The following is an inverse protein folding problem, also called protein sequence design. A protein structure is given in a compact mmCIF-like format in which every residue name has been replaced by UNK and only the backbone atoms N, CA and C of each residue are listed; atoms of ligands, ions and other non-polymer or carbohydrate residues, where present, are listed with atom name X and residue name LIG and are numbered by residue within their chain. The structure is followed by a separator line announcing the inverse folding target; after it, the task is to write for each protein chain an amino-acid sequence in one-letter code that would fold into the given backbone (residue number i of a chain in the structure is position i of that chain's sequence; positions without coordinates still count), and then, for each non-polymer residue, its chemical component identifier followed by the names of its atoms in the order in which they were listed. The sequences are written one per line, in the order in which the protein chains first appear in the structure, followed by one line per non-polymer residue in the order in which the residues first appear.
data_IF_929125309831
#
_entry.id   IF_929125309831
#
_cell.length_a   1.000
_cell.length_b   1.000
_cell.length_c   1.000
_cell.angle_alpha   90.00
_cell.angle_beta   90.00
_cell.angle_gamma   90.00
#
_symmetry.space_group_name_H-M   'P 1'
#
loop_
_entity.id
_entity.type
_entity.pdbx_description
1 polymer ?
#
# COMPACT_ATOMS: atom_id res chain seq x y z
N UNK A 1 -56.76 37.19 33.85
CA UNK A 1 -56.03 35.88 33.87
C UNK A 1 -54.61 36.33 32.53
N UNK A 2 -53.50 36.21 32.95
CA UNK A 2 -52.58 36.05 31.76
C UNK A 2 -51.72 35.02 31.58
N UNK A 3 -51.40 34.33 30.60
CA UNK A 3 -50.41 33.29 30.22
C UNK A 3 -49.82 33.89 29.54
N UNK A 4 -48.00 33.47 29.74
CA UNK A 4 -46.49 33.87 29.13
C UNK A 4 -46.05 32.62 28.85
N UNK A 5 -45.25 32.12 27.85
CA UNK A 5 -44.86 31.57 27.55
C UNK A 5 -43.31 32.24 26.64
N UNK A 6 -42.14 31.44 27.22
CA UNK A 6 -41.08 31.68 26.92
C UNK A 6 -40.35 30.28 26.66
N UNK A 7 -39.18 30.40 25.51
CA UNK A 7 -38.07 29.42 25.55
C UNK A 7 -37.02 30.20 24.70
N UNK A 8 -35.84 29.61 25.71
CA UNK A 8 -34.57 30.15 25.79
C UNK A 8 -33.42 28.78 25.69
N UNK A 9 -31.99 28.92 25.48
CA UNK A 9 -31.10 28.23 25.88
C UNK A 9 -30.44 28.36 27.25
N UNK A 10 -30.17 27.87 28.17
CA UNK A 10 -29.50 28.23 29.30
C UNK A 10 -28.78 27.83 29.59
N UNK A 11 -28.27 26.83 29.23
CA UNK A 11 -26.70 26.24 29.47
C UNK A 11 -26.39 25.22 27.75
N UNK A 12 -24.97 24.75 28.24
CA UNK A 12 -24.62 24.13 27.04
C UNK A 12 -23.37 23.64 27.44
N UNK A 13 -23.01 22.29 27.20
CA UNK A 13 -21.48 21.41 27.50
C UNK A 13 -21.15 21.08 26.06
N UNK A 14 -19.58 21.05 26.02
CA UNK A 14 -18.93 20.23 24.71
C UNK A 14 -18.23 19.23 25.30
N UNK A 15 -18.44 17.94 24.90
CA UNK A 15 -17.44 16.58 25.08
C UNK A 15 -16.88 16.19 23.91
N UNK A 16 -15.83 16.11 23.46
CA UNK A 16 -15.39 15.90 22.16
C UNK A 16 -15.61 16.74 20.88
N UNK A 17 -16.57 15.85 19.39
CA UNK A 17 -16.91 16.75 18.40
C UNK A 17 -18.64 16.75 18.79
N UNK A 18 -19.16 16.88 20.11
CA UNK A 18 -20.31 17.13 19.92
C UNK A 18 -20.74 18.33 21.91
N UNK A 19 -21.52 19.07 21.01
CA UNK A 19 -22.15 20.06 22.10
C UNK A 19 -23.28 19.76 22.44
N UNK A 20 -24.13 19.36 23.68
CA UNK A 20 -25.11 19.29 24.17
C UNK A 20 -25.57 20.21 24.85
N UNK A 21 -26.93 21.08 24.29
CA UNK A 21 -27.45 22.27 24.63
C UNK A 21 -28.94 22.05 25.68
N UNK A 22 -28.88 23.06 26.68
CA UNK A 22 -30.14 22.70 27.31
C UNK A 22 -30.84 23.41 27.29
N UNK A 23 -32.15 23.73 26.40
CA UNK A 23 -33.35 24.34 26.63
C UNK A 23 -33.84 24.42 27.42
N UNK A 24 -34.72 25.48 27.71
CA UNK A 24 -35.89 26.31 29.03
C UNK A 24 -37.13 26.20 28.63
N UNK A 25 -38.15 25.49 28.54
CA UNK A 25 -39.70 26.10 28.46
C UNK A 25 -39.92 26.91 29.74
N UNK A 26 -40.30 27.96 29.75
CA UNK A 26 -41.08 28.54 31.00
C UNK A 26 -42.54 28.65 30.64
N UNK A 27 -43.65 28.50 31.35
CA UNK A 27 -45.00 28.99 31.24
C UNK A 27 -45.23 29.27 32.68
N UNK A 28 -45.79 30.54 32.07
CA UNK A 28 -46.39 31.40 33.66
C UNK A 28 -48.01 32.09 33.55
N UNK A 29 -48.74 31.56 34.84
CA UNK A 29 -49.87 31.95 34.95
C UNK A 29 -50.29 33.17 35.98
N UNK A 30 -50.69 34.31 35.65
CA UNK A 30 -50.82 35.65 36.66
C UNK A 30 -52.84 35.46 36.13
N UNK A 31 -53.01 34.91 37.69
CA UNK A 31 -55.02 35.18 37.96
C UNK A 31 -54.90 33.90 38.75
N UNK A 32 -56.69 34.46 39.03
CA UNK A 32 -56.83 33.38 40.50
C UNK A 32 -58.06 32.47 40.01
N UNK A 33 -58.00 32.18 38.73
CA UNK A 33 -59.46 31.59 38.06
C UNK A 33 -59.62 30.03 38.07
N UNK A 34 -58.19 29.57 38.08
CA UNK A 34 -58.24 27.76 37.71
C UNK A 34 -57.48 27.08 38.66
N UNK A 35 -57.59 26.50 38.55
CA UNK A 35 -56.43 24.40 39.38
C UNK A 35 -55.77 24.51 38.53
N UNK A 36 -55.11 23.69 39.12
CA UNK A 36 -53.77 23.15 38.79
C UNK A 36 -54.56 22.25 36.92
N UNK A 37 -53.21 23.22 36.23
CA UNK A 37 -53.70 22.49 34.32
C UNK A 37 -52.72 21.98 34.26
N UNK A 38 -52.75 20.82 33.57
CA UNK A 38 -51.39 20.07 32.76
C UNK A 38 -51.97 20.07 31.40
N UNK A 39 -51.04 19.76 30.46
CA UNK A 39 -50.70 19.31 29.18
C UNK A 39 -49.62 19.07 28.68
N UNK A 40 -49.33 18.85 27.48
CA UNK A 40 -48.00 18.13 26.60
C UNK A 40 -47.79 19.41 25.31
N UNK A 41 -46.65 19.72 26.17
CA UNK A 41 -45.96 20.81 24.76
C UNK A 41 -45.31 19.68 23.89
N UNK A 42 -44.69 20.24 22.40
CA UNK A 42 -44.32 19.37 21.59
C UNK A 42 -42.93 20.13 21.01
N UNK A 43 -41.70 19.71 21.57
CA UNK A 43 -40.63 20.18 20.87
C UNK A 43 -39.87 19.42 19.52
N UNK A 44 -39.41 20.45 18.85
CA UNK A 44 -38.75 20.12 17.78
C UNK A 44 -37.50 20.94 17.66
N UNK A 45 -36.56 20.48 16.88
CA UNK A 45 -35.33 21.44 16.43
C UNK A 45 -35.39 20.77 14.67
N UNK A 46 -34.12 21.86 14.55
CA UNK A 46 -33.81 21.82 12.81
C UNK A 46 -32.47 20.72 12.80
N UNK A 47 -32.32 20.37 14.31
CA UNK A 47 -31.23 18.99 13.76
C UNK A 47 -31.91 17.43 13.75
N UNK A 48 -33.28 17.60 13.40
CA UNK A 48 -34.27 16.61 13.71
C UNK A 48 -34.55 15.70 15.06
N UNK A 49 -34.15 16.23 15.83
CA UNK A 49 -34.49 16.23 17.43
C UNK A 49 -35.79 16.44 17.81
N UNK A 50 -36.64 15.33 18.25
CA UNK A 50 -38.11 16.25 19.15
C UNK A 50 -38.59 15.64 19.80
N UNK A 51 -39.67 15.70 20.82
CA UNK A 51 -39.87 15.11 22.23
C UNK A 51 -41.37 16.07 23.03
N UNK A 52 -41.53 15.14 23.95
CA UNK A 52 -42.73 15.87 24.95
C UNK A 52 -42.20 16.34 26.10
N UNK A 53 -42.52 17.41 26.24
CA UNK A 53 -42.76 18.25 27.78
C UNK A 53 -44.07 18.21 28.66
N UNK A 54 -44.63 17.69 29.54
CA UNK A 54 -45.67 17.91 30.00
C UNK A 54 -45.33 19.26 30.83
N UNK A 55 -45.91 19.75 30.98
CA UNK A 55 -46.55 21.14 31.51
C UNK A 55 -47.38 21.17 32.74
N UNK A 56 -47.55 21.37 34.03
CA UNK A 56 -48.37 21.36 34.66
C UNK A 56 -48.65 22.84 35.66
N UNK A 57 -49.25 24.04 35.30
CA UNK A 57 -48.94 25.14 35.74
C UNK A 57 -50.12 24.95 37.24
N UNK A 58 -49.92 25.65 38.57
CA UNK A 58 -50.79 26.48 39.55
C UNK A 58 -51.23 28.14 39.53
N UNK A 59 -52.16 28.14 39.84
CA UNK A 59 -52.28 29.64 40.08
C UNK A 59 -51.23 30.12 40.58
N UNK A 60 -51.34 31.47 39.84
CA UNK A 60 -50.08 32.73 40.31
C UNK A 60 -49.02 31.81 40.13
N UNK A 61 -48.44 30.92 39.15
CA UNK A 61 -46.93 30.23 39.69
C UNK A 61 -46.55 30.25 37.99
N UNK A 62 -45.21 29.78 38.44
CA UNK A 62 -44.73 29.52 36.95
C UNK A 62 -43.77 27.98 36.94
N UNK A 63 -44.19 27.50 35.78
CA UNK A 63 -43.42 25.97 35.80
C UNK A 63 -42.42 26.24 34.44
N UNK A 64 -40.72 25.39 34.97
CA UNK A 64 -40.07 25.28 33.75
C UNK A 64 -39.82 24.00 33.38
N UNK A 65 -39.37 23.39 32.36
CA UNK A 65 -39.42 22.17 32.19
C UNK A 65 -37.85 22.25 30.83
N UNK A 66 -37.00 22.20 31.48
CA UNK A 66 -35.62 21.42 30.66
C UNK A 66 -35.74 20.02 29.80
N UNK A 67 -34.74 20.49 28.57
CA UNK A 67 -34.61 19.55 27.66
C UNK A 67 -33.58 19.66 26.91
N UNK A 68 -32.53 18.70 26.39
CA UNK A 68 -31.47 19.05 25.44
C UNK A 68 -31.55 18.25 24.15
N UNK A 69 -30.52 19.19 23.55
CA UNK A 69 -30.45 18.94 22.47
C UNK A 69 -29.13 18.77 21.53
N UNK A 70 -28.28 17.63 21.40
CA UNK A 70 -27.07 17.38 20.75
C UNK A 70 -27.14 17.70 19.58
N UNK A 71 -25.84 18.05 19.54
CA UNK A 71 -25.28 18.72 17.76
C UNK A 71 -23.93 18.07 17.43
N UNK A 72 -23.45 17.96 16.36
CA UNK A 72 -22.36 17.34 16.22
C UNK A 72 -21.33 18.83 15.76
N UNK A 73 -19.89 19.09 16.10
CA UNK A 73 -18.49 19.49 15.36
C UNK A 73 -18.19 19.04 14.11
N UNK A 74 -18.36 19.74 12.91
CA UNK A 74 -17.31 19.38 12.13
C UNK A 74 -15.68 18.93 12.08
N UNK A 75 -15.43 17.77 11.68
CA UNK A 75 -14.56 17.62 12.33
C UNK A 75 -13.05 17.98 11.88
N UNK A 76 -13.22 18.80 10.87
CA UNK A 76 -12.08 19.16 9.50
C UNK A 76 -11.58 20.83 10.80
N UNK A 77 -13.07 21.33 10.94
CA UNK A 77 -12.77 23.09 11.51
C UNK A 77 -13.58 23.20 12.87
N UNK A 78 -14.21 22.27 13.53
CA UNK A 78 -14.70 22.74 14.63
C UNK A 78 -15.86 23.29 14.65
N UNK A 79 -16.51 23.87 13.70
CA UNK A 79 -17.81 24.28 13.58
C UNK A 79 -18.94 23.45 13.75
N UNK A 80 -20.04 23.94 14.47
CA UNK A 80 -21.30 23.41 14.68
C UNK A 80 -21.99 24.46 14.13
N UNK A 81 -23.36 23.54 12.93
CA UNK A 81 -25.07 24.56 12.65
C UNK A 81 -25.57 25.10 13.83
N UNK A 82 -25.94 26.42 13.72
CA UNK A 82 -27.22 26.53 14.71
C UNK A 82 -28.04 26.24 15.38
N UNK A 83 -28.34 25.80 16.24
CA UNK A 83 -29.40 24.88 16.43
C UNK A 83 -30.45 25.90 17.12
N UNK A 84 -31.57 25.73 16.53
CA UNK A 84 -33.18 26.32 16.69
C UNK A 84 -34.46 25.53 16.94
N UNK A 85 -34.51 25.67 18.32
CA UNK A 85 -35.98 25.02 19.02
C UNK A 85 -37.13 25.22 18.85
N UNK A 86 -38.09 24.48 18.38
CA UNK A 86 -39.84 25.34 18.00
C UNK A 86 -40.40 24.11 19.37
N UNK A 87 -41.02 24.69 20.23
CA UNK A 87 -41.83 24.46 21.09
C UNK A 87 -43.55 25.00 20.86
N UNK A 88 -44.29 23.98 20.45
CA UNK A 88 -46.28 23.88 20.24
C UNK A 88 -46.60 23.36 21.31
N UNK A 89 -47.82 24.36 20.94
CA UNK A 89 -48.37 23.66 22.38
C UNK A 89 -48.49 24.59 23.32
N UNK A 90 -47.97 25.86 23.75
CA UNK A 90 -48.11 26.44 24.85
C UNK A 90 -49.02 27.39 24.95
N UNK A 91 -49.06 28.21 25.90
CA UNK A 91 -50.04 29.31 26.36
C UNK A 91 -49.69 30.41 26.32
N UNK A 92 -49.96 31.63 25.72
CA UNK A 92 -49.97 32.88 26.03
C UNK A 92 -51.24 33.55 25.53
N UNK A 93 -51.07 34.98 26.46
CA UNK A 93 -52.55 35.92 25.85
C UNK A 93 -53.55 36.01 27.20
N UNK A 94 -54.49 35.99 27.24
CA UNK A 94 -55.83 35.67 28.26
C UNK A 94 -56.49 34.87 28.03
N UNK A 95 -56.66 33.92 27.42
CA UNK A 95 -56.82 32.53 27.00
C UNK A 95 -56.63 31.41 27.20
N UNK A 96 -56.96 30.56 27.92
CA UNK A 96 -56.40 29.02 28.23
C UNK A 96 -56.70 28.53 26.72
N UNK A 97 -57.30 28.54 25.44
CA UNK A 97 -58.07 28.14 24.39
C UNK A 97 -56.43 28.72 23.27
N UNK A 98 -55.39 30.33 23.90
CA UNK A 98 -54.46 30.86 23.03
C UNK A 98 -53.54 29.31 23.19
N UNK A 99 -53.53 28.99 22.28
CA UNK A 99 -52.33 28.09 21.92
C UNK A 99 -51.00 28.51 21.09
N UNK A 100 -49.57 28.71 21.31
CA UNK A 100 -48.93 29.56 20.30
C UNK A 100 -47.61 28.54 20.33
N UNK A 101 -46.73 28.91 19.20
CA UNK A 101 -45.06 28.17 19.28
C UNK A 101 -44.01 29.65 19.53
N UNK A 102 -43.11 29.23 20.30
CA UNK A 102 -42.27 29.51 20.58
C UNK A 102 -40.92 29.29 20.42
N UNK A 103 -40.10 29.73 19.71
CA UNK A 103 -38.63 29.08 19.15
C UNK A 103 -37.34 30.01 19.97
N UNK A 104 -36.58 29.39 20.47
CA UNK A 104 -35.27 29.77 20.64
C UNK A 104 -33.73 29.45 19.75
N UNK A 105 -32.73 30.04 20.01
CA UNK A 105 -31.81 29.49 19.16
C UNK A 105 -30.44 29.73 19.67
N UNK A 106 -29.69 28.78 19.46
CA UNK A 106 -28.10 28.92 20.10
C UNK A 106 -26.86 28.44 19.02
N UNK A 107 -25.92 29.54 18.86
CA UNK A 107 -24.99 28.94 18.22
C UNK A 107 -23.96 28.60 18.85
N UNK A 108 -23.57 27.35 18.76
CA UNK A 108 -22.75 26.58 19.52
C UNK A 108 -21.43 27.18 19.07
N UNK A 109 -20.31 27.22 20.02
CA UNK A 109 -19.14 28.19 20.10
C UNK A 109 -18.13 26.76 19.54
N UNK A 110 -17.19 27.33 18.27
CA UNK A 110 -16.43 26.81 17.97
C UNK A 110 -15.22 26.31 18.75
N UNK A 111 -15.01 25.08 18.50
CA UNK A 111 -14.11 24.16 19.02
C UNK A 111 -12.75 23.80 18.26
N UNK A 112 -11.47 23.78 19.43
CA UNK A 112 -10.68 23.79 18.08
C UNK A 112 -9.80 22.11 18.10
N UNK A 113 -9.50 22.15 16.65
CA UNK A 113 -10.01 20.63 16.53
C UNK A 113 -8.19 20.25 15.62
N UNK A 114 -7.61 19.37 16.66
CA UNK A 114 -6.29 19.06 16.50
C UNK A 114 -6.33 18.23 15.18
N UNK A 115 -5.76 19.00 13.68
CA UNK A 115 -5.76 18.46 12.46
C UNK A 115 -4.55 17.18 12.73
N UNK A 116 -4.49 16.22 11.93
CA UNK A 116 -3.51 15.43 11.63
C UNK A 116 -2.47 15.84 10.72
N UNK A 117 -0.97 15.72 11.25
CA UNK A 117 -0.04 16.64 10.97
C UNK A 117 -0.11 15.67 9.49
N UNK A 118 0.96 16.89 8.40
CA UNK A 118 1.06 16.62 7.57
C UNK A 118 2.12 15.46 6.91
N UNK A 119 1.33 15.09 5.51
CA UNK A 119 2.30 13.15 5.65
C UNK A 119 3.94 13.95 5.07
N UNK A 120 4.28 13.00 5.88
CA UNK A 120 6.48 13.19 5.37
C UNK A 120 6.79 13.21 3.99
N UNK A 121 7.46 13.93 2.98
CA UNK A 121 7.78 13.66 2.12
C UNK A 121 8.86 13.36 1.86
N UNK A 122 9.51 13.03 0.48
CA UNK A 122 11.02 12.82 0.13
C UNK A 122 11.18 11.34 1.14
N UNK A 123 10.33 10.81 1.01
CA UNK A 123 10.71 9.06 1.49
C UNK A 123 11.85 8.13 0.73
N UNK A 124 12.60 8.17 0.88
CA UNK A 124 13.53 7.75 0.06
C UNK A 124 14.46 6.23 0.95
N UNK A 125 14.58 4.94 0.51
CA UNK A 125 14.81 3.74 0.83
C UNK A 125 16.55 3.80 0.47
N UNK A 126 17.50 2.99 1.05
CA UNK A 126 18.43 2.84 0.33
C UNK A 126 19.25 1.84 1.44
N UNK A 127 19.80 0.87 0.57
CA UNK A 127 19.84 -0.68 0.98
C UNK A 127 21.67 -0.52 1.08
N UNK A 128 22.15 -1.02 2.53
CA UNK A 128 23.21 -0.54 2.87
C UNK A 128 23.74 -1.86 3.01
N UNK A 129 23.59 -2.69 3.22
CA UNK A 129 24.22 -4.63 3.14
C UNK A 129 22.46 -5.59 2.96
N UNK A 130 22.54 -6.51 2.68
CA UNK A 130 21.78 -7.41 2.64
C UNK A 130 20.95 -7.68 3.92
N UNK A 131 21.79 -7.49 5.23
CA UNK A 131 20.92 -7.29 6.52
C UNK A 131 20.21 -5.99 7.00
N UNK A 132 21.06 -4.99 6.27
CA UNK A 132 20.46 -3.47 6.30
C UNK A 132 19.85 -2.17 5.33
N UNK A 133 18.31 -1.91 5.14
CA UNK A 133 18.23 -0.63 4.64
C UNK A 133 17.95 0.43 5.74
N UNK A 134 18.15 1.28 5.23
CA UNK A 134 17.70 3.09 6.08
C UNK A 134 16.69 3.85 4.68
N UNK A 135 16.03 3.88 5.28
CA UNK A 135 15.11 4.77 4.76
C UNK A 135 15.55 6.48 5.41
N UNK A 136 15.24 7.75 4.60
CA UNK A 136 15.22 9.17 4.70
C UNK A 136 13.77 9.56 4.46
N UNK A 137 13.57 10.60 5.33
CA UNK A 137 12.39 11.64 4.54
C UNK A 137 12.42 12.96 5.28
N UNK A 138 11.78 13.71 4.65
CA UNK A 138 11.34 15.45 5.02
C UNK A 138 9.85 15.18 6.01
N UNK A 139 10.28 15.77 7.15
CA UNK A 139 9.41 16.32 8.36
C UNK A 139 8.66 17.63 7.63
N UNK A 140 7.26 17.46 7.26
CA UNK A 140 6.41 18.47 6.81
C UNK A 140 5.49 19.19 7.81
N UNK A 141 5.80 18.92 9.05
CA UNK A 141 4.72 19.32 10.48
C UNK A 141 5.76 20.01 11.32
N UNK A 142 4.94 21.33 11.86
CA UNK A 142 5.77 22.23 12.96
C UNK A 142 5.34 21.44 14.35
N UNK A 143 4.46 20.26 14.42
CA UNK A 143 3.48 19.30 15.94
C UNK A 143 3.88 18.47 15.73
N UNK A 144 4.35 17.47 14.86
CA UNK A 144 5.00 16.24 15.24
C UNK A 144 5.49 15.82 16.29
N UNK A 145 4.91 15.07 16.52
CA UNK A 145 5.93 14.35 18.28
C UNK A 145 6.00 12.87 18.02
N UNK A 146 5.57 12.40 17.23
CA UNK A 146 6.01 10.81 16.52
C UNK A 146 6.12 10.43 15.53
N UNK A 147 7.23 9.86 14.93
CA UNK A 147 6.83 9.21 13.52
C UNK A 147 7.04 7.57 13.58
N UNK A 148 6.33 7.18 12.90
CA UNK A 148 6.00 5.29 12.68
C UNK A 148 6.54 4.70 11.38
N UNK A 149 7.80 4.20 11.25
CA UNK A 149 8.26 3.69 10.10
C UNK A 149 7.57 2.49 10.20
N UNK A 150 7.42 1.65 8.70
CA UNK A 150 6.85 0.42 8.97
C UNK A 150 7.88 -0.13 7.44
N UNK A 151 8.26 -1.21 7.01
CA UNK A 151 8.53 -1.63 6.19
C UNK A 151 7.68 -2.33 5.15
N UNK A 152 7.83 -2.49 4.41
CA UNK A 152 6.60 -3.78 2.98
C UNK A 152 7.61 -4.09 2.48
N UNK A 153 7.65 -6.01 2.48
CA UNK A 153 7.67 -6.17 1.05
C UNK A 153 7.24 -6.25 0.09
N UNK A 154 7.97 -5.84 -0.97
CA UNK A 154 7.73 -5.02 -2.18
C UNK A 154 7.31 -5.63 -3.16
N UNK A 155 7.12 -7.11 -3.23
CA UNK A 155 6.23 -8.37 -3.67
C UNK A 155 5.11 -8.62 -3.31
N UNK A 156 5.15 -8.91 -2.06
CA UNK A 156 3.90 -9.22 -1.31
C UNK A 156 3.14 -8.40 -0.42
N UNK A 157 3.28 -7.21 -0.61
CA UNK A 157 2.59 -6.18 0.08
C UNK A 157 2.27 -6.62 1.48
N UNK A 158 3.34 -7.59 2.17
CA UNK A 158 3.23 -7.39 3.63
C UNK A 158 3.90 -6.53 4.50
N UNK A 159 3.30 -5.90 5.01
CA UNK A 159 3.46 -5.08 5.93
C UNK A 159 4.32 -5.24 7.25
N UNK A 160 5.54 -5.23 7.60
CA UNK A 160 5.75 -5.97 8.88
C UNK A 160 5.29 -4.80 10.09
N UNK A 161 5.72 -4.70 10.97
CA UNK A 161 5.43 -4.05 12.55
C UNK A 161 6.01 -2.80 12.13
N UNK A 162 5.18 -2.12 13.07
CA UNK A 162 5.47 -0.32 12.86
C UNK A 162 6.77 -0.39 14.08
N UNK A 163 7.49 0.82 13.53
CA UNK A 163 8.27 1.33 14.56
C UNK A 163 8.19 2.31 15.39
N UNK A 164 7.76 2.62 16.49
CA UNK A 164 8.10 4.03 17.16
C UNK A 164 9.02 4.36 17.46
N UNK A 165 9.14 5.60 16.68
CA UNK A 165 11.37 6.26 16.95
C UNK A 165 10.66 6.76 18.42
N UNK A 166 11.94 6.84 18.54
CA UNK A 166 12.18 7.33 20.24
C UNK A 166 12.62 8.84 20.00
N UNK A 167 12.94 9.30 18.94
CA UNK A 167 12.93 10.82 18.58
C UNK A 167 12.27 11.23 17.96
N UNK A 168 10.95 12.02 18.53
CA UNK A 168 10.13 12.42 17.61
C UNK A 168 10.24 13.64 16.30
N UNK A 169 11.52 13.37 16.09
CA UNK A 169 12.00 14.75 15.16
C UNK A 169 12.74 14.05 14.12
N UNK A 170 12.87 12.44 14.67
CA UNK A 170 13.76 11.92 13.57
C UNK A 170 13.55 11.74 11.96
N UNK A 171 14.63 11.78 10.80
CA UNK A 171 14.45 12.45 10.10
C UNK A 171 14.61 11.09 8.65
N UNK A 172 15.76 10.30 9.29
CA UNK A 172 16.12 8.74 9.20
C UNK A 172 15.86 7.80 9.98
N UNK A 173 16.09 6.09 9.93
CA UNK A 173 15.76 5.05 10.41
C UNK A 173 16.39 4.00 9.64
N UNK A 174 16.95 3.08 10.27
CA UNK A 174 17.74 1.95 9.91
C UNK A 174 17.85 0.98 10.72
N UNK A 175 16.62 -0.19 9.31
CA UNK A 175 16.06 -1.61 10.05
C UNK A 175 17.27 -2.49 9.66
N UNK A 176 17.33 -3.42 10.76
CA UNK A 176 18.87 -4.34 10.54
C UNK A 176 18.35 -5.69 10.55
N UNK A 177 18.35 -7.06 10.11
CA UNK A 177 17.68 -8.35 10.43
C UNK A 177 17.14 -8.23 9.12
N UNK A 178 17.44 -7.28 8.02
CA UNK A 178 17.06 -7.74 6.92
C UNK A 178 17.23 -9.26 6.07
N UNK A 179 17.38 -9.62 5.10
CA UNK A 179 17.48 -10.87 4.69
C UNK A 179 17.91 -10.71 3.07
N UNK A 180 18.61 -11.29 2.49
CA UNK A 180 19.33 -11.19 1.15
C UNK A 180 17.96 -11.92 0.12
N UNK A 181 17.94 -11.55 -1.18
CA UNK A 181 16.91 -12.33 -2.00
C UNK A 181 15.51 -12.15 -1.42
N UNK A 182 15.74 -10.16 -0.78
CA UNK A 182 13.93 -9.92 -0.85
C UNK A 182 14.19 -8.64 -1.33
N UNK A 183 12.52 -7.73 -1.31
CA UNK A 183 12.22 -6.72 -2.17
C UNK A 183 11.82 -5.75 -0.92
N UNK A 184 12.37 -4.88 -0.69
CA UNK A 184 11.72 -3.65 0.59
C UNK A 184 11.05 -2.35 -0.01
N UNK A 185 10.37 -1.85 0.87
CA UNK A 185 9.70 -0.80 1.13
C UNK A 185 9.46 -0.30 1.84
N UNK A 186 9.45 1.16 2.52
CA UNK A 186 9.20 1.30 3.24
C UNK A 186 7.83 2.93 3.61
N UNK A 187 7.28 2.82 4.32
CA UNK A 187 6.07 4.05 4.29
C UNK A 187 5.86 4.61 5.78
N UNK A 188 6.28 5.99 5.57
CA UNK A 188 6.28 6.80 7.01
C UNK A 188 5.28 7.58 7.09
N UNK A 189 4.62 7.82 8.54
CA UNK A 189 3.59 7.95 9.16
C UNK A 189 3.73 9.42 10.22
N UNK A 190 3.54 10.34 10.31
CA UNK A 190 3.59 11.29 11.30
C UNK A 190 2.18 11.37 12.38
N UNK A 191 2.52 11.71 13.64
CA UNK A 191 1.58 11.32 14.38
C UNK A 191 1.73 13.01 15.75
N UNK A 192 0.96 13.36 16.06
CA UNK A 192 0.67 14.72 16.72
C UNK A 192 0.90 14.01 18.21
N UNK A 193 0.34 15.02 19.19
CA UNK A 193 0.88 14.70 20.88
C UNK A 193 -0.70 14.07 21.23
N UNK A 194 -2.06 14.40 20.30
CA UNK A 194 -3.16 14.34 20.65
C UNK A 194 -3.40 12.68 19.91
N UNK A 195 -2.26 11.78 19.19
CA UNK A 195 -2.71 10.39 18.40
C UNK A 195 -2.70 10.49 17.29
N UNK A 196 -3.20 11.63 16.93
CA UNK A 196 -3.72 11.89 15.69
C UNK A 196 -2.57 11.41 14.05
N UNK A 197 -3.00 10.09 13.50
CA UNK A 197 -1.85 10.26 12.51
C UNK A 197 -2.45 11.06 11.15
N UNK A 198 -0.91 11.17 10.47
CA UNK A 198 -1.19 11.25 8.93
C UNK A 198 -1.15 10.29 8.03
N UNK A 199 -1.42 10.66 6.69
CA UNK A 199 -1.08 9.49 5.86
C UNK A 199 -0.07 9.02 5.58
N UNK A 200 0.51 8.20 4.92
CA UNK A 200 1.84 7.73 4.46
C UNK A 200 2.54 8.45 3.52
N UNK A 201 3.79 8.47 3.89
CA UNK A 201 4.55 8.69 2.86
C UNK A 201 5.68 7.51 2.48
N UNK A 202 5.41 7.13 0.63
CA UNK A 202 6.15 5.93 0.55
C UNK A 202 7.48 6.40 0.05
N UNK A 203 8.24 4.87 0.35
CA UNK A 203 9.42 4.92 -0.64
C UNK A 203 9.60 4.22 -1.55
N UNK A 204 10.99 4.53 -2.34
CA UNK A 204 11.38 3.96 -3.41
C UNK A 204 11.50 1.80 -3.26
N UNK A 205 11.36 1.20 -4.56
CA UNK A 205 11.53 -0.40 -3.58
C UNK A 205 13.28 -0.35 -3.62
N UNK A 206 13.85 -0.94 -2.93
CA UNK A 206 15.28 -1.72 -3.01
C UNK A 206 15.12 -3.46 -2.56
N UNK A 207 16.33 -3.83 -3.63
CA UNK A 207 16.42 -5.17 -3.57
C UNK A 207 18.18 -5.32 -3.03
N UNK A 208 17.60 -6.62 -2.36
CA UNK A 208 18.75 -7.31 -1.67
C UNK A 208 19.74 -8.41 -2.82
N UNK A 209 20.62 -8.42 -2.16
CA UNK A 209 21.06 -10.02 -3.12
C UNK A 209 20.31 -11.00 -3.72
N UNK A 210 19.65 -11.64 -4.79
CA UNK A 210 19.30 -12.60 -5.35
C UNK A 210 20.18 -14.18 -4.57
N UNK A 211 19.16 -14.83 -4.70
CA UNK A 211 19.64 -16.10 -4.44
C UNK A 211 20.55 -16.93 -5.61
N UNK A 212 21.20 -17.60 -5.77
CA UNK A 212 21.75 -18.10 -7.02
C UNK A 212 20.74 -19.13 -7.78
N UNK A 213 21.08 -19.34 -8.70
CA UNK A 213 20.31 -20.26 -9.36
C UNK A 213 20.11 -22.01 -8.64
N UNK A 214 19.05 -22.49 -8.76
CA UNK A 214 18.80 -23.58 -7.65
C UNK A 214 19.66 -25.02 -8.61
N UNK A 215 19.37 -24.44 -9.59
CA UNK A 215 19.78 -25.63 -10.76
C UNK A 215 19.66 -25.42 -12.38
N UNK A 216 20.48 -25.90 -12.82
CA UNK A 216 20.98 -26.28 -14.58
C UNK A 216 20.60 -26.95 -15.01
N UNK A 217 19.86 -27.39 -16.36
CA UNK A 217 19.93 -28.62 -16.12
C UNK A 217 19.66 -28.94 -17.85
N UNK A 218 19.61 -29.99 -18.73
CA UNK A 218 19.21 -30.15 -20.13
C UNK A 218 20.40 -29.05 -20.78
N UNK A 219 21.31 -28.92 -20.56
CA UNK A 219 22.07 -27.92 -21.34
C UNK A 219 23.26 -28.49 -22.19
N UNK A 220 22.93 -28.37 -23.60
CA UNK A 220 22.69 -29.68 -24.73
C UNK A 220 23.48 -28.23 -25.87
N UNK A 221 24.57 -28.86 -26.29
CA UNK A 221 25.09 -28.13 -27.34
C UNK A 221 24.85 -28.80 -28.89
N UNK A 222 24.80 -28.48 -30.35
CA UNK A 222 24.22 -28.93 -31.47
C UNK A 222 24.86 -28.42 -32.40
N UNK A 223 25.11 -29.08 -33.61
CA UNK A 223 25.75 -28.32 -34.82
C UNK A 223 24.58 -28.70 -36.08
N UNK A 224 23.50 -27.71 -36.19
CA UNK A 224 22.82 -27.68 -36.99
C UNK A 224 23.43 -27.21 -38.19
N UNK A 225 23.37 -27.98 -39.49
CA UNK A 225 24.17 -27.63 -40.66
C UNK A 225 25.37 -27.01 -40.51
N UNK A 226 26.50 -27.54 -39.62
CA UNK A 226 28.11 -26.79 -39.24
C UNK A 226 27.44 -25.79 -38.48
N UNK A 227 26.43 -25.06 -38.05
CA UNK A 227 26.47 -24.06 -37.08
C UNK A 227 26.17 -24.52 -35.64
N UNK A 228 26.52 -23.87 -35.02
CA UNK A 228 26.60 -24.08 -33.61
C UNK A 228 25.58 -23.41 -32.63
N UNK A 229 24.57 -24.28 -32.14
CA UNK A 229 23.50 -23.87 -31.12
C UNK A 229 23.94 -24.32 -29.90
N UNK A 230 23.39 -23.70 -28.81
CA UNK A 230 23.48 -23.72 -27.70
C UNK A 230 21.87 -23.62 -26.19
N UNK A 231 21.92 -24.98 -25.73
CA UNK A 231 20.51 -24.98 -24.98
C UNK A 231 20.58 -24.83 -23.67
N UNK A 232 19.84 -24.61 -23.07
CA UNK A 232 19.86 -24.91 -21.45
C UNK A 232 18.82 -24.51 -20.32
N UNK A 233 17.95 -25.32 -19.35
CA UNK A 233 17.62 -24.85 -18.29
C UNK A 233 17.60 -24.58 -17.15
N UNK A 234 17.12 -23.66 -16.79
CA UNK A 234 17.78 -22.60 -15.99
C UNK A 234 16.69 -22.54 -14.30
N UNK A 235 16.62 -22.85 -13.20
CA UNK A 235 15.84 -22.57 -12.28
C UNK A 235 16.36 -21.91 -11.16
N UNK A 236 15.96 -20.17 -11.32
CA UNK A 236 16.44 -19.43 -10.78
C UNK A 236 16.32 -19.50 -9.17
N UNK A 237 15.25 -20.63 -8.76
CA UNK A 237 14.61 -20.93 -7.81
C UNK A 237 14.00 -19.63 -6.97
N UNK A 238 13.80 -18.45 -7.12
CA UNK A 238 13.20 -17.70 -6.56
C UNK A 238 12.35 -17.10 -7.53
N UNK A 239 11.01 -17.11 -6.95
CA UNK A 239 9.95 -16.51 -7.89
C UNK A 239 9.51 -15.11 -7.54
N UNK A 240 10.36 -14.44 -6.63
CA UNK A 240 10.00 -12.80 -5.96
C UNK A 240 10.56 -12.08 -6.93
N UNK A 241 11.05 -12.41 -8.25
CA UNK A 241 11.77 -11.62 -9.13
C UNK A 241 11.61 -12.38 -10.57
N UNK A 242 10.05 -11.70 -10.71
CA UNK A 242 9.86 -12.34 -12.24
C UNK A 242 10.58 -11.74 -13.42
N UNK A 243 11.00 -10.41 -13.37
CA UNK A 243 11.72 -9.62 -14.47
C UNK A 243 13.84 -10.32 -13.79
N UNK A 244 14.10 -11.05 -13.26
CA UNK A 244 15.58 -10.52 -13.01
C UNK A 244 16.21 -11.50 -14.06
N UNK A 245 17.37 -10.89 -14.66
CA UNK A 245 17.87 -11.60 -15.54
C UNK A 245 19.08 -12.33 -15.15
N UNK A 246 19.28 -13.33 -16.09
CA UNK A 246 20.32 -14.13 -16.02
C UNK A 246 21.72 -14.14 -16.96
N UNK A 247 22.61 -14.03 -16.30
CA UNK A 247 24.21 -13.76 -16.88
C UNK A 247 24.92 -15.83 -16.70
N UNK A 248 25.41 -16.08 -17.72
CA UNK A 248 25.90 -17.28 -17.58
C UNK A 248 27.25 -17.01 -18.11
N UNK A 249 28.27 -17.92 -17.67
CA UNK A 249 29.91 -17.81 -18.32
C UNK A 249 30.11 -19.66 -19.04
N UNK A 250 30.95 -20.00 -19.48
CA UNK A 250 31.31 -21.36 -20.19
C UNK A 250 32.14 -21.57 -19.83
N UNK A 251 32.95 -22.87 -20.28
CA UNK A 251 34.28 -22.89 -19.84
C UNK A 251 35.22 -24.24 -20.65
N UNK A 252 36.17 -24.72 -21.30
CA UNK A 252 36.47 -26.59 -21.41
C UNK A 252 36.81 -26.86 -20.48
N UNK A 253 37.53 -26.50 -19.22
CA UNK A 253 37.74 -27.22 -18.35
C UNK A 253 37.45 -27.03 -17.07
N UNK A 254 36.27 -26.58 -17.01
CA UNK A 254 35.50 -26.62 -15.54
C UNK A 254 36.02 -25.53 -14.58
N UNK A 255 37.58 -24.91 -15.32
CA UNK A 255 38.04 -23.91 -14.23
C UNK A 255 38.56 -22.79 -14.74
N UNK A 256 38.74 -22.45 -15.76
CA UNK A 256 38.76 -20.66 -16.60
C UNK A 256 37.60 -20.71 -17.20
N UNK A 257 36.71 -19.37 -16.42
CA UNK A 257 35.44 -19.16 -17.10
C UNK A 257 35.69 -18.01 -17.89
N UNK A 258 34.66 -17.98 -18.92
CA UNK A 258 34.70 -16.64 -20.14
C UNK A 258 33.35 -16.65 -19.94
N UNK A 259 32.96 -15.15 -20.41
CA UNK A 259 31.53 -14.59 -20.84
C UNK A 259 31.45 -13.98 -18.97
N UNK A 260 32.42 -13.15 -18.28
CA UNK A 260 31.77 -12.70 -17.10
C UNK A 260 31.32 -11.25 -17.76
N UNK A 261 30.22 -11.40 -16.70
CA UNK A 261 29.61 -9.73 -16.68
C UNK A 261 30.39 -8.57 -16.38
N UNK A 262 30.41 -7.60 -17.54
CA UNK A 262 30.72 -6.66 -17.91
C UNK A 262 30.94 -5.85 -18.91
N UNK A 263 30.56 -4.92 -19.23
CA UNK A 263 29.96 -4.27 -20.78
C UNK A 263 30.90 -4.23 -22.06
N UNK A 264 31.58 -4.94 -21.94
CA UNK A 264 32.52 -5.49 -23.07
C UNK A 264 33.05 -6.85 -23.53
N UNK A 265 32.74 -7.90 -22.42
CA UNK A 265 33.69 -9.05 -22.97
C UNK A 265 32.07 -10.65 -22.90
N UNK A 266 31.26 -10.13 -23.48
CA UNK A 266 30.27 -11.46 -24.34
C UNK A 266 29.53 -12.10 -22.66
N UNK A 267 29.22 -11.18 -22.15
CA UNK A 267 27.86 -11.56 -21.57
C UNK A 267 26.82 -12.21 -22.08
N UNK A 268 26.56 -12.86 -22.12
CA UNK A 268 24.99 -13.79 -22.51
C UNK A 268 24.02 -13.20 -21.59
N UNK A 269 23.74 -12.09 -21.36
CA UNK A 269 22.11 -11.80 -20.73
C UNK A 269 20.88 -12.33 -21.32
N UNK A 270 20.17 -13.20 -20.17
CA UNK A 270 18.85 -13.52 -21.04
C UNK A 270 17.87 -13.08 -20.24
N UNK A 271 16.92 -12.67 -20.59
CA UNK A 271 15.61 -11.91 -19.95
C UNK A 271 14.63 -13.13 -20.02
N UNK A 272 15.32 -14.82 -19.71
CA UNK A 272 14.38 -15.29 -19.65
C UNK A 272 14.41 -16.10 -17.99
N UNK A 273 14.13 -17.05 -17.54
CA UNK A 273 13.53 -17.42 -16.15
C UNK A 273 13.99 -18.91 -15.72
N UNK A 274 13.55 -19.85 -17.06
CA UNK A 274 13.32 -21.27 -17.34
C UNK A 274 14.38 -21.67 -18.65
N UNK A 275 14.35 -21.09 -19.81
CA UNK A 275 15.23 -21.55 -21.22
C UNK A 275 16.24 -20.43 -22.05
N UNK A 276 17.34 -21.13 -21.73
CA UNK A 276 17.99 -20.41 -22.75
C UNK A 276 18.26 -21.16 -23.64
N UNK A 277 17.74 -20.43 -25.16
CA UNK A 277 18.97 -21.05 -26.34
C UNK A 277 19.39 -20.08 -27.18
N UNK A 278 20.77 -20.47 -27.59
CA UNK A 278 21.57 -19.44 -28.74
C UNK A 278 21.63 -20.28 -29.78
N UNK A 279 21.53 -19.30 -31.16
CA UNK A 279 22.00 -19.80 -32.15
C UNK A 279 23.26 -19.16 -32.26
N UNK A 280 24.47 -19.68 -33.29
CA UNK A 280 25.55 -18.90 -33.64
C UNK A 280 25.58 -17.81 -34.00
N UNK A 281 24.86 -16.97 -34.07
CA UNK A 281 25.15 -15.38 -34.18
C UNK A 281 24.87 -15.09 -32.95
N UNK A 282 24.49 -15.55 -31.99
CA UNK A 282 24.23 -14.77 -30.39
C UNK A 282 25.85 -15.41 -29.74
N UNK A 283 26.21 -15.69 -30.12
CA UNK A 283 27.72 -16.85 -29.83
C UNK A 283 28.90 -15.53 -30.03
N UNK A 284 30.32 -15.63 -28.86
CA UNK A 284 31.20 -15.00 -29.39
C UNK A 284 32.28 -16.32 -30.00
N UNK A 285 33.10 -16.27 -30.77
CA UNK A 285 34.48 -16.84 -31.32
C UNK A 285 34.49 -18.16 -30.65
N UNK A 286 35.08 -18.01 -29.32
CA UNK A 286 35.68 -18.84 -28.87
C UNK A 286 34.19 -19.49 -27.92
N UNK A 287 33.11 -19.37 -27.97
CA UNK A 287 31.99 -20.09 -27.04
C UNK A 287 31.75 -21.24 -28.78
N UNK A 288 31.45 -20.51 -30.10
CA UNK A 288 31.54 -21.83 -31.24
C UNK A 288 32.79 -22.49 -31.16
N UNK A 289 34.23 -22.23 -30.79
CA UNK A 289 35.33 -22.84 -31.00
C UNK A 289 35.11 -23.96 -30.49
N UNK A 290 34.47 -23.70 -28.72
CA UNK A 290 34.11 -24.92 -27.67
C UNK A 290 33.18 -26.18 -28.66
N UNK A 291 31.69 -25.65 -28.61
CA UNK A 291 31.15 -26.45 -29.09
C UNK A 291 31.42 -27.00 -30.13
N UNK A 292 32.07 -26.39 -31.40
CA UNK A 292 32.95 -27.06 -32.87
C UNK A 292 33.81 -28.56 -32.13
N UNK A 293 34.75 -27.91 -31.23
CA UNK A 293 35.70 -28.98 -30.78
C UNK A 293 34.90 -30.13 -29.91
N UNK A 294 33.53 -30.43 -29.34
CA UNK A 294 32.91 -31.34 -28.99
C UNK A 294 32.33 -32.32 -29.83
N UNK A 295 32.54 -32.63 -31.38
CA UNK A 295 32.43 -33.68 -31.95
C UNK A 295 33.55 -34.06 -32.28
N UNK A 296 35.11 -33.54 -31.41
CA UNK A 296 36.16 -34.51 -31.60
C UNK A 296 36.63 -34.90 -30.11
N UNK A 297 35.30 -35.27 -29.00
CA UNK A 297 35.52 -35.28 -27.64
C UNK A 297 35.97 -34.25 -26.93
N UNK A 298 36.11 -33.02 -27.00
CA UNK A 298 35.76 -31.66 -26.29
C UNK A 298 34.80 -30.94 -25.49
N UNK A 299 35.39 -30.95 -24.40
CA UNK A 299 34.25 -30.43 -23.19
C UNK A 299 33.81 -28.84 -23.25
N UNK A 300 32.50 -28.65 -22.89
CA UNK A 300 31.88 -28.00 -22.47
C UNK A 300 31.09 -27.48 -21.26
N UNK A 301 31.46 -26.48 -20.74
CA UNK A 301 30.78 -26.82 -19.17
C UNK A 301 29.91 -25.13 -18.78
N UNK A 302 28.90 -24.69 -18.42
CA UNK A 302 28.44 -23.34 -18.00
C UNK A 302 27.98 -23.56 -16.59
N UNK A 303 28.38 -22.19 -16.16
CA UNK A 303 27.40 -21.70 -14.89
C UNK A 303 26.68 -20.53 -14.98
N UNK A 304 25.95 -20.12 -14.03
CA UNK A 304 25.08 -19.23 -14.41
C UNK A 304 24.80 -18.10 -13.24
N UNK A 305 24.57 -17.24 -12.88
CA UNK A 305 24.34 -16.19 -11.40
C UNK A 305 22.84 -15.44 -12.32
N UNK A 306 21.81 -14.95 -11.30
CA UNK A 306 20.84 -13.89 -11.26
C UNK A 306 20.67 -12.76 -10.75
N UNK A 307 20.53 -11.93 -11.76
CA UNK A 307 20.27 -10.68 -10.81
C UNK A 307 18.99 -10.02 -10.56
N UNK A 308 19.06 -9.57 -9.68
CA UNK A 308 17.91 -8.69 -8.94
C UNK A 308 17.07 -7.61 -9.95
N UNK A 309 15.48 -7.95 -9.55
CA UNK A 309 14.93 -6.99 -10.60
C UNK A 309 15.49 -5.81 -11.15
N UNK A 310 15.66 -4.69 -10.48
CA UNK A 310 16.44 -3.63 -10.83
C UNK A 310 17.52 -3.68 -11.43
N UNK A 311 18.19 -4.92 -11.38
CA UNK A 311 19.78 -5.23 -11.97
C UNK A 311 20.58 -4.35 -11.23
N UNK A 312 20.58 -3.69 -10.31
CA UNK A 312 21.48 -3.31 -9.18
C UNK A 312 22.46 -4.47 -8.57
N UNK A 313 22.52 -5.54 -8.29
CA UNK A 313 22.90 -6.80 -7.74
C UNK A 313 22.90 -8.18 -8.19
N UNK A 314 23.77 -9.12 -8.16
CA UNK A 314 24.04 -10.42 -8.76
C UNK A 314 24.17 -11.24 -7.87
N UNK A 315 23.49 -12.07 -7.74
CA UNK A 315 24.17 -13.41 -7.01
C UNK A 315 25.26 -14.15 -7.13
N UNK A 316 26.40 -14.81 -6.51
CA UNK A 316 27.32 -15.77 -6.94
C UNK A 316 26.73 -16.74 -7.96
N UNK A 317 27.99 -17.13 -9.08
CA UNK A 317 27.65 -18.00 -9.85
C UNK A 317 27.15 -19.38 -9.19
N UNK A 318 26.21 -20.18 -10.08
CA UNK A 318 26.38 -21.50 -9.92
C UNK A 318 27.55 -22.47 -10.03
N UNK A 319 27.54 -23.94 -9.39
CA UNK A 319 28.33 -24.43 -9.88
C UNK A 319 28.63 -24.87 -11.68
N UNK A 320 29.52 -25.40 -11.92
CA UNK A 320 29.63 -25.96 -13.58
C UNK A 320 29.16 -27.36 -13.64
N UNK A 321 27.92 -26.85 -14.62
CA UNK A 321 27.83 -27.97 -15.25
C UNK A 321 27.45 -28.32 -16.57
N UNK A 322 28.29 -29.98 -17.05
CA UNK A 322 28.73 -30.14 -18.27
C UNK A 322 27.70 -29.79 -19.33
N UNK A 323 27.79 -29.86 -20.53
CA UNK A 323 26.86 -29.60 -21.61
C UNK A 323 27.31 -31.26 -22.33
N UNK A 324 25.48 -31.31 -22.90
CA UNK A 324 25.58 -32.51 -23.60
C UNK A 324 26.10 -32.34 -25.31
N UNK A 325 26.61 -33.02 -25.73
CA UNK A 325 26.74 -32.60 -27.26
C UNK A 325 26.04 -33.81 -28.17
N UNK A 326 24.80 -33.15 -28.63
CA UNK A 326 24.41 -34.36 -29.86
C UNK A 326 24.21 -33.67 -31.07
N UNK A 327 25.01 -35.06 -31.69
CA UNK A 327 25.31 -35.03 -32.73
C UNK A 327 24.22 -35.03 -33.82
N UNK A 328 23.20 -34.11 -34.74
CA UNK A 328 22.33 -34.32 -35.42
C UNK A 328 22.47 -35.10 -36.18
N UNK A 329 21.63 -36.72 -36.10
CA UNK A 329 21.88 -37.26 -37.44
C UNK A 329 21.90 -36.90 -38.98
N UNK A 330 22.63 -36.89 -39.36
CA UNK A 330 23.02 -36.62 -40.73
C UNK A 330 22.35 -37.63 -41.48
N UNK A 331 21.53 -36.87 -42.40
CA UNK A 331 19.99 -37.83 -43.10
C UNK A 331 20.70 -37.70 -44.40
N UNK A 332 21.20 -38.47 -45.22
CA UNK A 332 21.64 -38.73 -46.49
C UNK A 332 20.72 -39.18 -47.12
N UNK A 333 20.31 -38.79 -48.40
CA UNK A 333 19.33 -39.29 -49.16
C UNK A 333 20.12 -39.21 -50.97
N UNK A 334 19.68 -40.95 -51.15
CA UNK A 334 20.55 -41.16 -52.31
C UNK A 334 19.87 -40.78 -53.09
N UNK A 335 19.76 -39.82 -54.33
CA UNK A 335 18.23 -39.64 -55.03
C UNK A 335 19.09 -40.02 -56.62
N UNK A 336 18.54 -41.05 -57.54
CA UNK A 336 18.82 -41.33 -58.44
C UNK A 336 19.00 -39.79 -59.24
N UNK A 337 20.01 -40.18 -60.59
CA UNK A 337 20.29 -38.97 -61.40
C UNK A 337 19.22 -38.73 -62.25
N UNK A 338 18.98 -37.36 -62.34
CA UNK A 338 17.88 -36.72 -63.30
C UNK A 338 16.10 -36.66 -62.24
N UNK A 339 16.17 -36.86 -60.93
CA UNK A 339 15.02 -36.59 -60.05
C UNK A 339 15.64 -35.22 -59.55
N UNK A 340 14.30 -34.54 -59.80
CA UNK A 340 13.94 -33.21 -58.94
C UNK A 340 13.16 -33.19 -57.43
N UNK A 341 14.07 -32.77 -57.05
CA UNK A 341 13.37 -32.57 -55.13
C UNK A 341 13.11 -31.61 -54.67
N UNK A 342 12.39 -31.46 -55.02
CA UNK A 342 11.66 -29.20 -54.99
C UNK A 342 10.51 -29.68 -53.90
N UNK A 343 10.06 -30.75 -53.18
CA UNK A 343 9.39 -30.79 -52.30
C UNK A 343 9.83 -31.73 -50.94
N UNK A 344 10.72 -32.60 -50.19
CA UNK A 344 10.76 -33.74 -49.56
C UNK A 344 10.55 -32.87 -48.16
N UNK A 345 9.00 -33.26 -47.49
CA UNK A 345 9.14 -32.75 -45.89
C UNK A 345 9.63 -33.97 -45.53
N UNK A 346 10.74 -33.80 -44.19
CA UNK A 346 11.31 -35.06 -43.41
C UNK A 346 10.02 -34.55 -42.06
N UNK A 347 9.62 -35.70 -42.06
CA UNK A 347 8.85 -35.75 -40.04
C UNK A 347 10.09 -36.43 -39.27
N UNK A 348 10.70 -36.02 -38.55
CA UNK A 348 11.18 -37.04 -37.80
C UNK A 348 10.72 -37.04 -36.30
N UNK A 349 9.56 -38.32 -36.20
CA UNK A 349 9.57 -38.19 -35.16
C UNK A 349 10.49 -38.55 -33.89
N UNK A 350 10.18 -37.59 -32.78
CA UNK A 350 11.28 -37.65 -31.73
C UNK A 350 11.08 -38.54 -30.95
N UNK A 351 11.70 -39.67 -29.99
CA UNK A 351 11.26 -40.75 -29.10
C UNK A 351 11.02 -40.40 -28.18
#
# INVERSE_FOLDING_TARGET
MAWYASVAAVSHSTSGLTTTITFRVTQRVDGSSYDALGWDAHWTSNTGASGNIRLAVNRNSTVTRDFNVSVGHNSSNGVAPNVTVTVSNLRDGYSISSVVSRSASFQPPTISVVKPPPVPTNVKLVRNSDSQVTATWTNNGSGQTAEKGNWVDGETNQSGNWVNLSDKKATSYAWTGRTSNSCYRVRVGAYNDAGNASDHGYSNYVYTTPSGPKSLSNAVAVLVNGSPELSFNIDKGNTRYPSAKVDFQYSNDNSTWRGSGGASGGVYTVNTTSAVALSAGSMDGTLKSYINNMKNGGKLYIRARVWNADNSLASGFSGGVSVAYNEQPQIYFWVPDGTNIANVRIYVNKP
#
